data_IF_771270938942
#
_entry.id   IF_771270938942
#
_cell.length_a   1.000
_cell.length_b   1.000
_cell.length_c   1.000
_cell.angle_alpha   90.00
_cell.angle_beta   90.00
_cell.angle_gamma   90.00
#
_symmetry.space_group_name_H-M   'P 1'
#
loop_
_entity.id
_entity.type
_entity.pdbx_description
1 polymer ?
#
# COMPACT_ATOMS: atom_id res chain seq x y z
N UNK A 1 -3.63 -20.47 18.10
CA UNK A 1 -3.05 -19.11 17.48
C UNK A 1 -3.19 -18.20 18.62
N UNK A 2 -1.73 -17.42 18.38
CA UNK A 2 -1.23 -16.14 19.36
C UNK A 2 -1.98 -15.11 19.19
N UNK A 3 -3.60 -14.65 19.24
CA UNK A 3 -4.69 -14.09 18.97
C UNK A 3 -4.61 -12.40 19.90
N UNK A 4 -3.47 -12.50 20.99
CA UNK A 4 -3.11 -11.29 21.49
C UNK A 4 -2.35 -10.05 21.26
N UNK A 5 -1.04 -10.84 19.99
CA UNK A 5 -0.47 -10.64 19.57
C UNK A 5 -0.28 -9.40 18.70
N UNK A 6 0.19 -8.68 18.78
CA UNK A 6 0.53 -7.26 17.65
C UNK A 6 1.36 -7.62 16.80
N UNK A 7 1.13 -7.07 15.64
CA UNK A 7 2.65 -7.20 14.90
C UNK A 7 1.93 -6.03 13.60
N UNK A 8 3.31 -5.45 12.98
CA UNK A 8 3.05 -4.32 11.70
C UNK A 8 2.55 -4.74 10.09
N UNK A 9 1.28 -4.12 9.83
CA UNK A 9 0.93 -4.47 8.50
C UNK A 9 2.00 -4.51 7.16
N UNK A 10 2.96 -4.00 7.14
CA UNK A 10 3.98 -3.41 6.60
C UNK A 10 2.89 -3.04 4.86
N UNK A 11 3.35 -4.19 3.59
CA UNK A 11 3.14 -4.17 2.83
C UNK A 11 1.47 -4.60 2.70
N UNK A 12 1.37 -5.23 3.45
CA UNK A 12 -0.60 -5.59 3.77
C UNK A 12 -1.35 -4.57 3.94
N UNK A 13 -0.79 -3.62 4.11
CA UNK A 13 -1.45 -2.35 3.93
C UNK A 13 -1.88 -1.69 3.01
N UNK A 14 -1.19 -1.92 1.98
CA UNK A 14 -1.70 -1.59 0.25
C UNK A 14 -2.90 -1.81 -0.07
N UNK A 15 -3.72 -2.77 -0.22
CA UNK A 15 -4.62 -3.15 -0.57
C UNK A 15 -5.62 -1.90 0.32
N UNK A 16 -5.39 -1.95 1.69
CA UNK A 16 -6.62 -0.70 2.32
C UNK A 16 -5.99 0.57 1.90
N UNK A 17 -5.27 0.96 1.79
CA UNK A 17 -5.04 2.11 0.60
C UNK A 17 -5.42 2.31 -0.39
N UNK A 18 -5.15 1.66 -1.34
CA UNK A 18 -6.35 1.44 -2.74
C UNK A 18 -7.50 1.37 -2.27
N UNK A 19 -8.32 0.78 -0.96
CA UNK A 19 -9.90 0.69 -0.98
C UNK A 19 -10.13 2.23 -0.46
N UNK A 20 -8.91 3.23 0.57
CA UNK A 20 -9.34 3.97 1.19
C UNK A 20 -9.04 5.20 -0.14
N UNK A 21 -8.22 5.02 -1.15
CA UNK A 21 -8.51 6.46 -2.33
C UNK A 21 -9.39 5.78 -3.39
N UNK A 22 -9.77 4.96 -3.52
CA UNK A 22 -10.65 4.34 -4.43
C UNK A 22 -12.12 5.11 -3.76
N UNK A 23 -12.67 4.87 -2.81
CA UNK A 23 -13.41 5.36 -1.81
C UNK A 23 -13.80 6.84 -1.72
N UNK A 24 -12.67 7.35 -1.42
CA UNK A 24 -12.55 8.87 -1.64
C UNK A 24 -12.64 9.48 -2.85
N UNK A 25 -11.57 9.02 -3.45
CA UNK A 25 -11.49 10.14 -4.76
C UNK A 25 -11.70 9.73 -6.16
N UNK A 26 -12.30 8.06 -6.14
CA UNK A 26 -12.94 7.42 -7.25
C UNK A 26 -11.75 7.18 -8.19
N UNK A 27 -12.00 5.71 -9.27
CA UNK A 27 -11.35 4.84 -9.99
C UNK A 27 -10.25 6.06 -10.89
N UNK A 28 -10.94 6.89 -11.40
CA UNK A 28 -9.83 8.08 -12.45
C UNK A 28 -8.98 9.08 -11.75
N UNK A 29 -9.35 9.45 -10.75
CA UNK A 29 -8.19 10.08 -9.36
C UNK A 29 -7.44 8.81 -9.45
N UNK A 30 -7.54 7.95 -8.92
CA UNK A 30 -6.38 6.77 -8.49
C UNK A 30 -5.61 6.41 -9.98
N UNK A 31 -6.09 5.75 -10.80
CA UNK A 31 -5.42 4.79 -11.90
C UNK A 31 -4.94 6.08 -13.20
N UNK A 32 -4.87 7.64 -12.52
CA UNK A 32 -4.14 8.45 -13.30
C UNK A 32 -2.68 8.69 -12.54
N UNK A 33 -2.80 8.06 -11.79
CA UNK A 33 -1.15 7.48 -10.89
C UNK A 33 -0.77 6.59 -10.50
N UNK A 34 -1.51 5.25 -11.29
CA UNK A 34 -0.68 3.96 -11.18
C UNK A 34 -1.59 3.13 -11.73
N UNK A 35 -1.24 2.18 -12.63
CA UNK A 35 -1.63 1.26 -13.66
C UNK A 35 -2.21 -0.05 -12.46
N UNK A 36 -2.97 -1.13 -13.14
CA UNK A 36 -3.17 -2.63 -12.72
C UNK A 36 -2.35 -3.74 -13.21
N UNK A 37 -1.22 -3.20 -14.06
CA UNK A 37 -0.33 -4.20 -14.50
C UNK A 37 0.61 -4.75 -13.43
N UNK A 38 0.69 -6.02 -13.97
CA UNK A 38 1.43 -7.41 -12.90
C UNK A 38 2.79 -6.76 -13.71
N UNK A 39 3.89 -6.60 -12.60
CA UNK A 39 5.73 -6.64 -12.86
C UNK A 39 6.03 -7.83 -12.66
N UNK A 40 7.17 -8.64 -13.76
CA UNK A 40 7.81 -9.72 -14.10
C UNK A 40 9.47 -8.64 -13.14
N UNK A 41 9.36 -7.67 -12.45
CA UNK A 41 10.60 -7.46 -11.85
C UNK A 41 10.11 -7.10 -10.31
N UNK A 42 11.40 -7.39 -9.36
CA UNK A 42 11.15 -7.24 -8.00
C UNK A 42 10.55 -5.70 -7.78
N UNK A 43 9.84 -5.91 -6.30
CA UNK A 43 8.57 -4.80 -6.09
C UNK A 43 8.97 -3.81 -5.57
N UNK A 44 10.51 -3.42 -5.90
CA UNK A 44 11.40 -2.19 -5.54
C UNK A 44 11.85 -1.82 -6.50
N UNK A 45 11.88 -2.18 -7.67
CA UNK A 45 12.74 -2.03 -9.23
C UNK A 45 12.70 -1.25 -9.34
N UNK A 46 13.91 -0.26 -9.68
CA UNK A 46 13.97 1.62 -9.98
C UNK A 46 13.87 0.92 -11.71
N UNK A 47 14.90 -0.12 -12.06
CA UNK A 47 14.93 -0.05 -13.52
C UNK A 47 13.64 -0.28 -14.15
N UNK A 48 12.31 -1.10 -13.34
CA UNK A 48 11.27 -0.96 -14.10
C UNK A 48 10.60 0.22 -14.31
N UNK A 49 10.25 1.03 -12.59
CA UNK A 49 10.01 2.62 -12.56
C UNK A 49 10.43 3.13 -14.25
N UNK A 50 12.10 3.17 -14.66
CA UNK A 50 12.09 3.90 -15.18
C UNK A 50 11.66 3.43 -16.48
N UNK A 51 11.87 2.14 -17.08
CA UNK A 51 11.43 1.71 -18.40
C UNK A 51 9.75 2.24 -18.70
N UNK A 52 9.09 2.03 -17.54
CA UNK A 52 7.82 2.54 -17.29
C UNK A 52 7.58 4.26 -17.57
N UNK A 53 8.65 5.08 -17.86
CA UNK A 53 9.10 6.52 -17.95
C UNK A 53 8.08 7.02 -16.15
N UNK A 54 8.41 6.07 -15.26
CA UNK A 54 7.86 7.08 -14.19
C UNK A 54 6.78 6.70 -13.84
N UNK A 55 5.34 6.13 -14.35
CA UNK A 55 4.61 5.40 -14.22
C UNK A 55 4.49 3.98 -13.36
N UNK A 56 4.05 4.33 -12.23
CA UNK A 56 4.01 3.06 -11.70
C UNK A 56 2.81 1.67 -12.12
N UNK A 57 3.43 0.46 -12.40
CA UNK A 57 2.64 -0.67 -13.13
C UNK A 57 1.26 -0.74 -12.07
N UNK A 58 1.44 -1.35 -10.91
CA UNK A 58 0.38 -1.46 -10.09
C UNK A 58 0.27 -0.64 -8.31
N UNK A 59 -0.01 -0.94 -7.57
CA UNK A 59 -0.66 -0.54 -6.36
C UNK A 59 0.37 -1.43 -5.07
N UNK A 60 0.78 -2.72 -5.32
CA UNK A 60 1.17 -3.31 -4.96
C UNK A 60 2.54 -3.46 -4.57
N UNK A 61 3.02 -2.70 -5.71
CA UNK A 61 5.10 -2.59 -5.46
C UNK A 61 4.60 -1.59 -4.93
N UNK A 62 6.20 -1.04 -4.59
CA UNK A 62 6.79 -0.02 -3.77
C UNK A 62 6.53 1.39 -4.55
N UNK A 63 6.48 1.10 -5.93
CA UNK A 63 6.29 2.94 -6.45
C UNK A 63 5.27 3.04 -6.39
N UNK A 64 4.13 2.26 -6.89
CA UNK A 64 2.60 2.58 -6.90
C UNK A 64 2.23 2.46 -5.40
N UNK A 65 2.42 2.31 -4.32
CA UNK A 65 2.09 2.60 -2.85
C UNK A 65 2.53 3.79 -2.48
N UNK A 66 3.95 4.28 -2.82
CA UNK A 66 4.71 5.33 -2.33
C UNK A 66 3.56 7.03 -3.52
N UNK A 67 2.95 6.45 -4.95
CA UNK A 67 2.18 7.35 -5.45
C UNK A 67 0.91 7.60 -5.15
N UNK A 68 0.27 6.57 -4.38
CA UNK A 68 -0.73 6.37 -4.34
C UNK A 68 -0.78 7.20 -2.07
N UNK A 69 0.42 7.24 -1.49
CA UNK A 69 0.38 7.76 -0.14
C UNK A 69 0.79 9.30 -0.75
N UNK A 70 0.75 10.50 -1.89
CA UNK A 70 0.98 11.35 -1.76
C UNK A 70 -0.63 11.42 -2.04
N UNK A 71 -1.72 11.19 -2.13
CA UNK A 71 -3.17 11.28 -2.73
C UNK A 71 -3.70 11.05 -1.50
N UNK A 72 -3.23 10.70 -0.31
CA UNK A 72 -3.81 11.14 1.28
C UNK A 72 -3.87 12.23 1.60
N UNK A 73 -5.18 12.69 2.17
CA UNK A 73 -5.54 14.14 2.60
C UNK A 73 -4.88 14.19 3.56
N UNK A 74 -4.13 15.37 4.23
CA UNK A 74 -3.26 16.13 5.02
C UNK A 74 -2.48 16.89 4.89
N UNK A 75 -1.98 17.91 5.98
CA UNK A 75 -0.73 18.64 5.31
C UNK A 75 0.88 17.98 5.51
N UNK A 76 0.81 16.68 6.56
CA UNK A 76 1.90 16.40 7.51
C UNK A 76 1.73 14.54 6.98
N UNK A 77 2.96 14.06 7.18
CA UNK A 77 2.78 12.60 6.71
C UNK A 77 1.99 12.04 7.78
N UNK A 78 2.34 12.70 9.45
CA UNK A 78 0.96 12.22 10.69
C UNK A 78 -0.36 12.25 10.37
N UNK A 79 -0.65 14.03 9.55
CA UNK A 79 -2.25 14.01 9.56
C UNK A 79 -2.79 12.69 8.42
N UNK A 80 -1.52 12.65 7.53
CA UNK A 80 -2.01 11.17 6.28
C UNK A 80 -2.21 10.21 7.10
N UNK A 81 -1.34 9.67 7.22
CA UNK A 81 -1.59 8.79 8.07
C UNK A 81 -2.41 8.56 9.13
N UNK A 82 -2.55 9.26 9.91
CA UNK A 82 -3.83 9.16 11.23
C UNK A 82 -5.06 9.42 10.30
N UNK A 83 -5.58 9.91 9.09
CA UNK A 83 -7.01 9.98 8.42
C UNK A 83 -7.04 8.58 7.75
N UNK A 84 -6.00 7.97 7.42
CA UNK A 84 -6.22 6.35 7.11
C UNK A 84 -6.18 5.50 8.04
N UNK A 85 -5.65 5.44 9.19
CA UNK A 85 -5.67 5.21 10.13
C UNK A 85 -7.09 5.19 11.05
N UNK A 86 -7.78 6.21 10.96
CA UNK A 86 -9.03 6.32 11.82
C UNK A 86 -10.21 5.81 10.75
N UNK A 87 -10.03 6.51 9.69
CA UNK A 87 -10.90 5.39 8.40
C UNK A 87 -11.19 3.91 8.81
N UNK A 88 -9.77 3.61 8.56
CA UNK A 88 -9.42 1.99 8.58
C UNK A 88 -10.05 1.06 9.95
N UNK A 89 -10.41 1.86 11.12
CA UNK A 89 -10.76 2.09 12.68
C UNK A 89 -12.41 1.72 12.65
N UNK A 90 -12.74 2.76 12.14
CA UNK A 90 -13.86 2.96 11.84
C UNK A 90 -14.54 2.12 10.91
N UNK A 91 -14.34 1.93 9.68
CA UNK A 91 -15.10 0.97 8.67
C UNK A 91 -14.70 -0.39 8.96
N UNK A 92 -13.36 -0.57 9.47
CA UNK A 92 -13.46 -1.93 9.77
C UNK A 92 -13.46 -2.70 11.17
N UNK A 93 -13.36 -1.62 11.91
CA UNK A 93 -14.60 -2.56 13.54
C UNK A 93 -12.99 -2.49 14.24
N UNK A 94 -11.87 -2.20 13.23
CA UNK A 94 -10.30 -2.55 13.84
C UNK A 94 -10.21 -1.32 15.50
N UNK A 95 -8.71 -1.72 16.24
CA UNK A 95 -7.91 -1.35 17.16
C UNK A 95 -6.24 -0.99 16.02
N UNK A 96 -6.32 -0.81 14.76
CA UNK A 96 -4.53 -0.47 14.13
C UNK A 96 -4.28 0.69 15.04
N UNK A 97 -3.00 0.47 15.47
CA UNK A 97 -2.46 2.06 16.03
C UNK A 97 -0.97 2.48 15.13
N UNK A 98 -0.66 3.12 14.90
CA UNK A 98 0.83 3.82 14.71
C UNK A 98 2.17 2.56 15.80
N UNK A 99 2.62 2.11 15.15
CA UNK A 99 3.79 1.87 15.72
C UNK A 99 5.14 2.20 15.97
N UNK A 100 5.35 2.88 17.05
CA UNK A 100 6.29 4.22 16.61
C UNK A 100 7.56 3.19 16.90
N UNK A 101 7.60 2.28 17.42
CA UNK A 101 8.91 1.63 17.61
C UNK A 101 9.25 0.47 16.31
N UNK A 102 8.30 0.24 15.53
CA UNK A 102 8.75 -0.07 14.15
C UNK A 102 9.19 1.31 13.19
N UNK A 103 8.24 2.33 13.77
CA UNK A 103 9.08 3.72 12.79
C UNK A 103 9.79 3.69 12.98
N UNK A 104 10.30 3.90 14.07
CA UNK A 104 12.05 4.35 14.61
C UNK A 104 12.65 3.32 14.23
N UNK A 105 12.62 2.18 14.14
CA UNK A 105 13.27 1.10 13.45
C UNK A 105 13.60 1.45 11.85
N UNK A 106 12.13 1.89 11.14
CA UNK A 106 12.23 1.99 9.94
C UNK A 106 13.23 3.16 9.52
N UNK A 107 13.33 4.22 10.29
CA UNK A 107 13.69 5.13 10.13
C UNK A 107 15.57 5.17 10.36
N UNK A 108 15.83 4.42 11.06
CA UNK A 108 17.41 4.14 11.98
C UNK A 108 18.24 3.30 10.39
N UNK A 109 17.60 3.23 9.28
CA UNK A 109 18.24 2.29 8.28
C UNK A 109 17.67 2.94 6.63
N UNK A 110 19.12 3.55 6.05
CA UNK A 110 18.82 3.90 4.42
C UNK A 110 17.99 3.34 3.94
N UNK A 111 16.65 3.88 3.43
CA UNK A 111 16.27 2.81 2.66
C UNK A 111 16.11 3.89 1.32
N UNK A 112 17.48 3.40 0.59
CA UNK A 112 17.70 4.26 -0.50
C UNK A 112 17.17 3.31 -1.46
N UNK A 113 16.13 2.48 -1.60
CA UNK A 113 15.62 2.39 -2.95
C UNK A 113 14.06 3.01 -3.05
N UNK A 114 13.30 3.25 -1.46
CA UNK A 114 12.36 3.57 -1.35
C UNK A 114 12.93 5.12 -2.02
N UNK A 115 13.52 5.88 -1.77
CA UNK A 115 14.39 7.13 -1.76
C UNK A 115 14.27 7.12 -3.58
N UNK A 116 15.37 6.56 -4.07
CA UNK A 116 15.48 6.10 -5.43
C UNK A 116 14.09 6.27 -6.58
N UNK A 117 13.35 5.25 -5.68
CA UNK A 117 11.62 5.49 -6.59
C UNK A 117 10.39 6.89 -6.01
N UNK A 118 10.75 7.51 -5.17
CA UNK A 118 10.26 8.67 -5.04
C UNK A 118 10.65 9.58 -6.00
N UNK A 119 12.23 9.60 -6.07
CA UNK A 119 12.68 10.78 -6.55
C UNK A 119 12.33 10.29 -8.53
N UNK A 120 12.70 9.26 -9.03
CA UNK A 120 11.73 9.16 -10.07
C UNK A 120 10.46 9.72 -10.01
N UNK A 121 9.84 9.12 -9.38
CA UNK A 121 8.00 9.48 -9.47
C UNK A 121 8.22 10.81 -9.57
N UNK A 122 8.77 11.71 -8.83
CA UNK A 122 8.83 13.43 -8.75
C UNK A 122 9.14 13.94 -10.05
N UNK A 123 10.14 13.18 -10.39
CA UNK A 123 10.65 13.61 -11.98
C UNK A 123 9.78 13.61 -12.73
N UNK A 124 8.76 12.57 -12.82
CA UNK A 124 7.90 12.33 -14.05
C UNK A 124 6.31 12.72 -13.65
N UNK A 125 6.34 13.56 -12.68
CA UNK A 125 5.06 14.39 -12.06
C UNK A 125 4.01 13.44 -11.25
N UNK A 126 4.67 11.84 -11.13
CA UNK A 126 3.59 11.00 -10.85
C UNK A 126 3.24 11.35 -9.12
N UNK A 127 4.35 11.95 -8.25
CA UNK A 127 4.01 12.83 -7.15
C UNK A 127 4.70 14.00 -6.95
N UNK A 128 3.68 14.78 -6.41
CA UNK A 128 4.17 16.25 -5.93
C UNK A 128 4.96 16.77 -5.16
N UNK A 129 5.18 16.05 -4.06
CA UNK A 129 5.83 16.14 -2.63
C UNK A 129 6.94 14.86 -2.61
N UNK A 130 8.44 14.56 -2.68
CA UNK A 130 8.71 13.55 -2.44
C UNK A 130 9.12 12.99 -0.82
N UNK A 131 9.40 13.86 -0.54
CA UNK A 131 9.23 13.90 1.27
C UNK A 131 8.11 13.65 2.11
N UNK A 132 7.21 13.98 1.63
CA UNK A 132 5.94 13.84 2.05
C UNK A 132 4.84 12.77 2.00
N UNK A 133 4.95 12.28 0.16
CA UNK A 133 4.47 10.72 0.09
C UNK A 133 5.20 9.84 0.49
N UNK A 134 6.89 9.73 0.62
CA UNK A 134 7.81 8.87 0.94
C UNK A 134 7.68 8.55 2.79
N UNK A 135 7.76 9.70 3.30
CA UNK A 135 7.87 9.36 4.79
C UNK A 135 6.23 8.95 5.20
N UNK A 136 5.00 9.64 4.50
CA UNK A 136 3.78 8.98 4.90
C UNK A 136 3.61 7.31 4.33
N UNK A 137 4.16 7.08 3.68
CA UNK A 137 4.40 5.46 3.46
C UNK A 137 5.10 4.61 4.13
N UNK A 138 6.12 5.17 4.93
CA UNK A 138 6.98 4.53 5.84
C UNK A 138 5.92 5.23 7.16
N UNK A 139 5.04 5.79 7.09
CA UNK A 139 4.50 5.92 8.17
C UNK A 139 2.97 4.41 8.58
N UNK A 140 2.53 4.63 7.17
CA UNK A 140 1.13 3.90 7.02
C UNK A 140 1.67 1.88 7.27
N UNK A 141 2.89 2.02 6.40
CA UNK A 141 3.70 0.54 6.62
C UNK A 141 3.49 -0.08 8.16
N UNK A 142 3.74 1.13 9.20
CA UNK A 142 4.16 0.89 9.94
C UNK A 142 2.79 1.09 11.15
N UNK A 143 1.79 0.79 10.52
CA UNK A 143 0.22 0.56 11.25
C UNK A 143 0.16 -0.83 11.47
N UNK A 144 -0.01 -0.77 12.73
CA UNK A 144 0.18 -2.35 13.53
C UNK A 144 -1.29 -2.64 14.41
N UNK A 145 -1.60 -4.47 13.92
CA UNK A 145 -2.80 -4.80 14.78
C UNK A 145 -2.40 -5.85 15.36
N UNK A 146 -3.96 -6.35 15.69
CA UNK A 146 -3.90 -8.13 15.89
C UNK A 146 -4.58 -8.67 14.72
N UNK A 147 -4.50 -9.87 14.67
CA UNK A 147 -5.08 -11.37 13.31
C UNK A 147 -6.59 -10.53 13.32
N UNK A 148 -7.17 -10.50 14.36
CA UNK A 148 -8.61 -9.96 14.33
C UNK A 148 -8.82 -8.80 13.90
N UNK A 149 -7.51 -7.84 13.55
CA UNK A 149 -8.14 -6.01 12.77
C UNK A 149 -7.78 -6.81 11.83
N UNK A 150 -6.85 -7.42 11.30
CA UNK A 150 -6.55 -8.32 9.94
C UNK A 150 -7.89 -8.64 8.76
N UNK A 151 -8.58 -9.76 9.77
CA UNK A 151 -9.59 -10.67 9.36
C UNK A 151 -10.68 -9.41 9.06
N UNK A 152 -10.87 -8.52 9.97
CA UNK A 152 -12.07 -7.54 9.47
C UNK A 152 -11.57 -6.79 8.28
N UNK A 153 -10.58 -6.19 8.67
CA UNK A 153 -9.92 -5.69 7.12
C UNK A 153 -10.30 -6.37 5.61
N UNK A 154 -9.98 -7.85 5.68
CA UNK A 154 -10.59 -8.62 5.04
C UNK A 154 -12.06 -8.41 4.41
N UNK A 155 -13.18 -8.48 5.52
CA UNK A 155 -14.17 -9.02 5.25
C UNK A 155 -14.42 -7.19 4.85
N UNK A 156 -13.57 -6.00 5.14
CA UNK A 156 -14.15 -4.66 4.79
C UNK A 156 -13.96 -4.50 3.08
N UNK A 157 -12.84 -4.96 2.73
CA UNK A 157 -12.63 -5.37 1.06
C UNK A 157 -13.66 -6.06 0.22
N UNK A 158 -14.33 -7.54 0.80
CA UNK A 158 -15.09 -8.02 0.54
C UNK A 158 -16.93 -7.39 0.38
N UNK A 159 -17.07 -6.14 0.85
CA UNK A 159 -18.30 -5.61 1.68
C UNK A 159 -18.37 -4.04 0.63
N UNK A 160 -16.84 -3.91 0.43
CA UNK A 160 -17.16 -2.66 -0.31
C UNK A 160 -17.21 -2.53 -2.11
N UNK A 161 -17.87 -1.21 -2.23
CA UNK A 161 -18.25 -1.14 -3.94
C UNK A 161 -16.73 -2.00 -5.04
N UNK A 162 -15.42 -1.34 -4.66
CA UNK A 162 -14.72 -1.11 -4.90
C UNK A 162 -13.37 -2.72 -4.89
N UNK A 163 -14.66 -3.60 -4.42
CA UNK A 163 -13.33 -5.17 -3.03
C UNK A 163 -13.23 -5.55 -4.86
N UNK A 164 -14.44 -6.02 -6.11
CA UNK A 164 -13.78 -6.62 -6.92
C UNK A 164 -12.64 -6.56 -7.67
N UNK A 165 -12.34 -4.87 -7.82
CA UNK A 165 -11.19 -4.40 -8.57
C UNK A 165 -9.81 -4.73 -7.42
N UNK A 166 -10.06 -4.32 -6.68
CA UNK A 166 -8.92 -4.60 -5.31
C UNK A 166 -8.55 -6.22 -5.49
N UNK A 167 -9.57 -7.03 -5.51
CA UNK A 167 -9.36 -8.53 -5.53
C UNK A 167 -8.25 -9.00 -6.80
N UNK A 168 -8.84 -8.26 -8.10
CA UNK A 168 -8.54 -8.44 -9.12
C UNK A 168 -6.84 -8.15 -8.87
N UNK A 169 -6.15 -6.99 -8.49
CA UNK A 169 -5.27 -6.48 -8.70
C UNK A 169 -4.37 -7.30 -8.04
N UNK A 170 -4.94 -7.95 -6.29
CA UNK A 170 -4.13 -8.42 -5.94
C UNK A 170 -4.00 -9.98 -5.98
N UNK A 171 -4.96 -10.19 -7.14
CA UNK A 171 -4.78 -11.92 -7.52
C UNK A 171 -3.35 -11.89 -8.36
N UNK A 172 -3.67 -10.25 -9.74
CA UNK A 172 -2.92 -10.13 -10.28
C UNK A 172 -1.55 -9.83 -10.10
N UNK A 173 -1.18 -9.17 -8.60
CA UNK A 173 0.14 -8.00 -8.36
C UNK A 173 0.70 -8.51 -6.72
N UNK A 174 -0.64 -9.16 -5.65
CA UNK A 174 -0.38 -9.03 -4.36
C UNK A 174 0.81 -9.75 -4.34
N UNK A 175 1.54 -10.94 -5.23
CA UNK A 175 2.54 -12.17 -4.42
C UNK A 175 3.55 -11.74 -5.66
N UNK A 176 3.52 -10.36 -6.02
CA UNK A 176 4.39 -10.15 -7.47
C UNK A 176 4.56 -11.11 -8.44
N UNK A 177 5.58 -11.17 -9.15
CA UNK A 177 5.88 -12.60 -10.07
C UNK A 177 5.40 -14.23 -10.03
N UNK A 178 4.88 -14.03 -8.46
CA UNK A 178 4.11 -15.58 -7.66
C UNK A 178 2.80 -15.50 -7.98
N UNK A 179 1.61 -14.03 -8.20
CA UNK A 179 0.61 -14.00 -8.18
C UNK A 179 -0.14 -14.75 -8.83
N UNK A 180 0.11 -14.93 -10.12
CA UNK A 180 -1.07 -15.68 -10.77
C UNK A 180 -0.92 -17.64 -10.66
N UNK A 181 0.53 -17.54 -10.31
CA UNK A 181 0.09 -19.53 -9.60
C UNK A 181 -0.06 -19.40 -8.10
N UNK A 182 0.33 -18.80 -7.76
CA UNK A 182 -0.73 -18.70 -6.43
C UNK A 182 -2.28 -18.56 -6.24
N UNK A 183 -2.60 -17.94 -7.07
CA UNK A 183 -4.07 -17.51 -6.96
C UNK A 183 -4.66 -18.78 -8.27
N UNK A 184 -3.64 -19.37 -8.79
CA UNK A 184 -4.31 -20.58 -9.46
C UNK A 184 -4.39 -22.19 -8.31
N UNK A 185 -3.07 -22.15 -7.60
CA UNK A 185 -3.21 -23.26 -7.10
C UNK A 185 -4.34 -23.24 -5.30
N UNK A 186 -4.11 -21.83 -5.37
CA UNK A 186 -4.63 -21.64 -3.53
C UNK A 186 -6.67 -21.27 -3.92
N UNK A 187 -6.53 -20.61 -5.06
CA UNK A 187 -8.03 -20.00 -5.41
C UNK A 187 -8.31 -18.68 -5.04
N UNK A 188 -7.57 -18.28 -4.01
CA UNK A 188 -7.84 -16.61 -3.88
C UNK A 188 -6.98 -15.91 -3.85
N UNK A 189 -7.32 -14.58 -3.61
CA UNK A 189 -6.09 -13.36 -3.94
C UNK A 189 -5.42 -13.63 -2.95
N UNK A 190 -4.36 -12.82 -2.82
CA UNK A 190 -3.32 -12.94 -1.61
C UNK A 190 -2.39 -11.29 -1.77
N UNK A 191 -2.01 -10.92 -0.21
CA UNK A 191 -0.78 -9.78 -0.44
C UNK A 191 0.16 -10.29 0.50
N UNK A 192 1.42 -10.50 -0.08
CA UNK A 192 2.60 -10.35 1.01
C UNK A 192 2.93 -8.93 2.47
N UNK A 193 3.46 -9.71 3.20
CA UNK A 193 3.71 -8.37 4.44
C UNK A 193 5.40 -8.09 4.06
N UNK A 194 5.46 -8.41 2.81
CA UNK A 194 7.37 -8.48 3.07
C UNK A 194 7.92 -8.18 1.27
#
# INVERSE_FOLDING_TARGET
GDETVTFPLMSVIKPFLLLYLLTHLGEDAVFRRVGKQASSYPFNSLTQLQEDCGFPRNPMINSGAIALADLLAGETPESRCENLLLWLNEMGNCQLFLDRSVLASVHSYPNTHNQALSLELEKNSYINHRYLALETYNRICCLSGKIADLANLGKLILAAPFGEIILEIMTNCGLYEASQQFALEVGFPTKSGV
#
